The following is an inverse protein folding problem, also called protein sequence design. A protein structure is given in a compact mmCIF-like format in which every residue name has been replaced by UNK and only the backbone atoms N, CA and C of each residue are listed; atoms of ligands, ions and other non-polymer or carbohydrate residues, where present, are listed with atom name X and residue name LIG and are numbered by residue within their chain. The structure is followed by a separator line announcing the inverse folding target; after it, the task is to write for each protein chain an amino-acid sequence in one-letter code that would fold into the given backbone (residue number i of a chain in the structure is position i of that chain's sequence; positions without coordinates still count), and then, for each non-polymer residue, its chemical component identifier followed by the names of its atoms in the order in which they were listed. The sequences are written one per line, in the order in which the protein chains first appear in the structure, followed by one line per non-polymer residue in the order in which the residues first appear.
data_IF_640473883211
#
_entry.id   IF_640473883211
#
_cell.length_a   1.000
_cell.length_b   1.000
_cell.length_c   1.000
_cell.angle_alpha   90.00
_cell.angle_beta   90.00
_cell.angle_gamma   90.00
#
_symmetry.space_group_name_H-M   'P 1'
#
loop_
_entity.id
_entity.type
_entity.pdbx_description
1 polymer ?
#
# COMPACT_ATOMS: atom_id res chain seq x y z
N UNK A 1 1.33 -12.47 12.69
CA UNK A 1 0.89 -12.25 13.76
C UNK A 1 -0.75 -12.16 13.93
N UNK A 2 -1.72 -12.61 14.72
CA UNK A 2 -3.08 -12.16 14.47
C UNK A 2 -3.13 -10.58 14.88
N UNK A 3 -4.03 -10.13 14.11
CA UNK A 3 -4.25 -8.69 14.33
C UNK A 3 -5.75 -8.58 15.09
N UNK A 4 -4.69 -7.47 15.75
CA UNK A 4 -5.78 -7.20 17.29
C UNK A 4 -7.11 -5.91 16.57
N UNK A 5 -8.24 -5.70 17.49
CA UNK A 5 -9.18 -4.72 16.78
C UNK A 5 -8.78 -4.00 16.08
N UNK A 6 -8.69 -3.87 14.72
CA UNK A 6 -7.92 -3.10 13.73
C UNK A 6 -8.64 -1.44 14.08
N UNK A 7 -7.66 -0.77 14.23
CA UNK A 7 -7.60 0.86 13.65
C UNK A 7 -6.99 0.89 12.70
N UNK A 8 -7.83 2.21 11.92
CA UNK A 8 -7.06 2.73 10.71
C UNK A 8 -5.49 2.65 10.87
N UNK A 9 -4.86 3.47 11.59
CA UNK A 9 -3.61 3.43 11.93
C UNK A 9 -3.02 2.34 12.15
N UNK A 10 -3.61 1.03 12.72
CA UNK A 10 -3.30 0.14 12.69
C UNK A 10 -2.83 -1.03 11.28
N UNK A 11 -3.47 -0.56 10.48
CA UNK A 11 -3.54 -1.22 8.79
C UNK A 11 -3.01 -0.31 8.40
N UNK A 12 -2.85 1.03 8.57
CA UNK A 12 -1.75 1.63 7.70
C UNK A 12 -0.21 1.17 7.80
N UNK A 13 -0.08 0.73 9.68
CA UNK A 13 1.61 0.66 10.04
C UNK A 13 1.92 -0.54 9.21
N UNK A 14 1.04 -1.71 9.45
CA UNK A 14 1.32 -3.04 8.95
C UNK A 14 1.54 -3.33 7.37
N UNK A 15 0.47 -2.35 6.67
CA UNK A 15 0.90 -2.13 4.83
C UNK A 15 1.96 -1.24 4.80
N UNK A 16 2.74 -0.08 5.30
CA UNK A 16 3.28 0.28 5.23
C UNK A 16 4.81 -0.53 5.48
N UNK A 17 4.85 -1.27 6.46
CA UNK A 17 5.80 -1.97 6.99
C UNK A 17 5.87 -3.19 5.94
N UNK A 18 4.75 -3.73 5.21
CA UNK A 18 4.88 -4.73 4.10
C UNK A 18 4.95 -4.06 2.60
N UNK A 19 4.76 -2.89 2.17
CA UNK A 19 4.96 -2.19 1.60
C UNK A 19 6.31 -1.77 1.32
N UNK A 20 6.91 -1.77 2.61
CA UNK A 20 8.18 -0.95 2.50
C UNK A 20 9.54 -2.38 1.91
N UNK A 21 9.38 -3.76 1.94
CA UNK A 21 9.84 -4.51 1.45
C UNK A 21 10.62 -4.42 -0.22
N UNK A 22 9.79 -3.83 -0.92
CA UNK A 22 10.16 -3.96 -2.30
C UNK A 22 10.04 -2.38 -3.30
N UNK A 23 10.35 -1.40 -2.21
CA UNK A 23 10.51 0.20 -2.50
C UNK A 23 10.77 0.03 -3.70
N UNK A 24 10.63 1.50 -4.76
CA UNK A 24 10.76 1.78 -6.12
C UNK A 24 11.63 2.72 -5.80
N UNK A 25 11.13 3.56 -4.89
CA UNK A 25 12.06 5.02 -4.69
C UNK A 25 12.68 5.12 -3.28
N UNK A 26 14.12 5.62 -3.59
CA UNK A 26 15.05 5.99 -1.97
C UNK A 26 14.36 7.20 -1.30
N UNK A 27 13.79 7.92 -2.05
CA UNK A 27 13.50 9.25 -1.42
C UNK A 27 12.36 9.93 -0.84
N UNK A 28 11.27 9.68 -1.77
CA UNK A 28 9.83 10.07 -1.55
C UNK A 28 9.60 8.02 -1.76
N UNK A 29 8.49 8.06 -0.25
CA UNK A 29 8.25 6.34 -0.34
C UNK A 29 6.70 6.71 -0.66
N UNK A 30 5.84 8.24 -0.93
CA UNK A 30 4.59 8.40 -1.20
C UNK A 30 4.24 9.14 -1.97
N UNK A 31 3.33 9.46 -2.39
CA UNK A 31 2.90 10.15 -3.40
C UNK A 31 0.87 10.85 -3.01
N UNK A 32 0.89 12.14 -2.45
CA UNK A 32 -0.56 12.44 -2.10
C UNK A 32 -1.09 13.26 -2.83
N UNK A 33 -2.45 13.48 -4.20
CA UNK A 33 -2.79 13.79 -4.51
C UNK A 33 -4.52 13.11 -4.56
N UNK A 34 -5.59 14.31 -5.45
CA UNK A 34 -6.79 13.72 -5.35
C UNK A 34 -7.77 12.38 -4.56
N UNK A 35 -7.22 12.98 -3.19
CA UNK A 35 -7.81 11.92 -2.06
C UNK A 35 -7.55 10.34 -1.97
N UNK A 36 -6.06 10.13 -2.80
CA UNK A 36 -5.22 9.43 -3.08
C UNK A 36 -4.14 9.19 -2.36
N UNK A 37 -3.58 8.59 -1.19
CA UNK A 37 -2.14 7.58 -1.39
C UNK A 37 -1.34 7.24 -2.07
N UNK A 38 -0.60 7.09 -2.79
CA UNK A 38 -0.01 6.34 -3.83
C UNK A 38 1.68 6.06 -3.03
N UNK A 39 1.81 4.70 -2.79
CA UNK A 39 3.22 4.22 -2.05
C UNK A 39 3.70 3.51 -3.18
N UNK A 40 5.04 4.26 -3.15
CA UNK A 40 6.39 3.45 -4.55
C UNK A 40 6.82 2.42 -4.17
N UNK A 41 6.10 1.39 -4.36
CA UNK A 41 6.51 0.07 -3.95
C UNK A 41 6.06 -1.02 -5.50
N UNK A 42 7.14 -2.11 -6.06
CA UNK A 42 6.64 -2.81 -7.37
C UNK A 42 5.90 -3.54 -6.22
N UNK A 43 4.45 -3.83 -7.55
CA UNK A 43 3.60 -4.66 -6.70
C UNK A 43 4.02 -6.66 -7.65
N UNK A 44 5.04 -6.23 -8.53
CA UNK A 44 5.32 -7.46 -9.27
C UNK A 44 6.11 -8.67 -8.17
N UNK A 45 6.96 -8.33 -7.46
CA UNK A 45 7.61 -8.68 -6.24
C UNK A 45 7.03 -9.34 -5.08
N UNK A 46 5.48 -9.57 -4.77
CA UNK A 46 4.56 -9.25 -3.88
C UNK A 46 3.68 -10.65 -4.03
N UNK A 47 3.91 -11.67 -3.24
CA UNK A 47 3.36 -12.80 -3.05
C UNK A 47 1.85 -12.17 -3.36
N UNK A 48 0.71 -14.09 -4.09
CA UNK A 48 -0.50 -13.29 -3.97
C UNK A 48 -1.14 -13.32 -2.81
N UNK A 49 -0.58 -14.15 -1.81
CA UNK A 49 -1.01 -13.98 -0.57
C UNK A 49 -1.00 -12.47 0.28
N UNK A 50 0.34 -11.96 -0.10
CA UNK A 50 0.53 -10.60 0.66
C UNK A 50 -0.15 -9.10 -0.60
N UNK A 51 -0.41 -9.72 -1.51
CA UNK A 51 -1.24 -8.85 -2.36
C UNK A 51 -2.68 -9.12 -1.71
N UNK A 52 -3.24 -10.38 -1.50
CA UNK A 52 -4.70 -10.26 -0.69
C UNK A 52 -4.81 -9.63 0.08
N UNK A 53 -3.34 -9.76 1.24
CA UNK A 53 -3.84 -9.13 2.72
C UNK A 53 -3.95 -7.48 2.33
N UNK A 54 -2.86 -6.76 1.48
CA UNK A 54 -2.93 -5.59 0.96
C UNK A 54 -4.49 -4.77 0.87
N UNK A 55 -4.55 -5.51 -0.19
CA UNK A 55 -6.41 -5.57 -0.88
C UNK A 55 -7.18 -5.17 0.61
N UNK A 56 -7.31 -6.34 1.20
CA UNK A 56 -7.55 -5.73 2.76
C UNK A 56 -7.66 -5.05 3.65
N UNK A 57 -6.43 -4.36 3.56
CA UNK A 57 -6.05 -3.27 4.28
C UNK A 57 -6.56 -1.78 3.02
N UNK A 58 -6.96 -1.96 2.46
CA UNK A 58 -7.14 -0.64 1.56
C UNK A 58 -6.37 -0.06 0.32
N UNK A 59 -5.79 -1.16 0.36
CA UNK A 59 -4.26 -0.47 -0.76
C UNK A 59 -4.45 -1.59 -2.07
N UNK A 60 -4.53 -1.06 -3.08
CA UNK A 60 -4.76 -1.75 -4.23
C UNK A 60 -3.82 -1.13 -5.06
N UNK A 61 -3.62 -2.23 -6.59
CA UNK A 61 -2.46 -1.71 -7.57
C UNK A 61 -3.61 -2.03 -8.86
N UNK A 62 -2.82 -1.43 -9.77
CA UNK A 62 -2.82 -1.61 -11.29
C UNK A 62 -2.31 -2.54 -12.10
N UNK A 63 -2.46 -3.93 -12.71
CA UNK A 63 -2.22 -4.75 -13.28
C UNK A 63 -1.40 -4.13 -14.64
N UNK A 64 -2.45 -2.81 -15.54
CA UNK A 64 -2.48 -2.43 -16.15
C UNK A 64 -1.68 -1.38 -16.65
N UNK A 65 -1.51 0.04 -15.35
CA UNK A 65 -1.16 0.80 -15.31
C UNK A 65 0.03 0.49 -15.18
N UNK A 66 1.19 1.92 -16.30
CA UNK A 66 2.48 1.95 -16.63
C UNK A 66 2.53 2.67 -14.70
N UNK A 67 1.97 3.28 -14.15
CA UNK A 67 2.19 3.73 -12.78
C UNK A 67 2.58 2.58 -11.56
N UNK A 68 3.99 2.83 -11.27
CA UNK A 68 4.27 1.63 -10.25
C UNK A 68 4.29 2.35 -8.80
N UNK A 69 3.51 1.45 -8.52
CA UNK A 69 3.23 1.26 -6.88
C UNK A 69 1.98 0.92 -6.16
N UNK A 70 1.53 1.16 -5.37
CA UNK A 70 0.54 0.50 -4.19
C UNK A 70 -0.75 2.21 -3.98
N UNK A 71 -2.15 2.51 -4.52
CA UNK A 71 -2.93 3.54 -4.23
C UNK A 71 -4.15 2.93 -2.96
N UNK A 72 -4.17 4.13 -2.15
CA UNK A 72 -5.23 4.27 -1.21
C UNK A 72 -6.49 5.26 -1.34
N UNK A 73 -7.60 4.89 -1.22
CA UNK A 73 -8.26 6.14 -1.09
C UNK A 73 -8.95 6.11 0.34
N UNK A 74 -8.48 4.76 1.48
CA UNK A 74 -8.87 4.94 2.84
C UNK A 74 -7.93 5.79 3.25
N UNK A 75 -6.87 6.12 2.84
CA UNK A 75 -5.83 6.67 4.04
C UNK A 75 -6.01 8.15 3.01
N UNK A 76 -6.14 8.42 1.75
CA UNK A 76 -5.67 9.39 1.16
C UNK A 76 -6.65 10.52 1.20
N UNK A 77 -8.02 10.38 1.68
CA UNK A 77 -9.36 11.15 1.58
C UNK A 77 -9.50 11.45 3.45
N UNK A 78 -10.06 12.59 3.68
CA UNK A 78 -10.00 13.09 5.27
C UNK A 78 -11.45 13.34 5.37
#
# INVERSE_FOLDING_TARGET
MPKPKSTAWDDLIYAIALLSKHRTSEVSPFHCEHDQLTVLSDPSKYTPEELAQLDDWGFHFNEDAEDEGFYSFRFGSA
#
